data_IF_491550133820
#
_entry.id   IF_491550133820
#
_cell.length_a   1.000
_cell.length_b   1.000
_cell.length_c   1.000
_cell.angle_alpha   90.00
_cell.angle_beta   90.00
_cell.angle_gamma   90.00
#
_symmetry.space_group_name_H-M   'P 1'
#
loop_
_entity.id
_entity.type
_entity.pdbx_description
1 polymer ?
#
# COMPACT_ATOMS: atom_id res chain seq x y z
N UNK A 1 1.53 4.40 11.01
CA UNK A 1 1.00 3.37 10.97
C UNK A 1 0.59 2.99 9.27
N UNK A 2 0.86 2.00 9.14
CA UNK A 2 0.12 1.53 7.61
C UNK A 2 -0.99 0.99 7.42
N UNK A 3 -1.58 1.50 6.48
CA UNK A 3 -3.45 1.56 6.65
C UNK A 3 -3.84 0.23 6.79
N UNK A 4 -3.26 -1.16 6.19
CA UNK A 4 -3.85 -2.30 6.39
C UNK A 4 -3.39 -2.70 7.95
N UNK A 5 -2.56 -2.33 9.05
CA UNK A 5 -2.65 -2.37 10.21
C UNK A 5 -3.40 -1.56 11.17
N UNK A 6 -3.97 -0.10 10.41
CA UNK A 6 -4.94 0.65 11.05
C UNK A 6 -6.08 -0.23 10.88
N UNK A 7 -6.32 -0.55 9.64
CA UNK A 7 -7.75 -1.64 9.53
C UNK A 7 -8.04 -2.82 10.57
N UNK A 8 -7.06 -3.65 10.47
CA UNK A 8 -7.13 -4.97 11.30
C UNK A 8 -7.22 -4.51 12.99
N UNK A 9 -6.16 -3.70 13.09
CA UNK A 9 -6.62 -3.10 14.56
C UNK A 9 -8.19 -2.96 14.75
N UNK A 10 -8.69 -1.84 13.87
CA UNK A 10 -10.04 -0.58 13.95
C UNK A 10 -11.21 -2.54 13.88
N UNK A 11 -11.03 -3.33 12.85
CA UNK A 11 -12.18 -4.02 12.80
C UNK A 11 -12.22 -5.09 14.63
N UNK A 12 -10.62 -5.13 15.30
CA UNK A 12 -11.41 -5.65 16.19
C UNK A 12 -11.86 -4.49 17.48
N UNK A 13 -12.35 -3.33 16.99
CA UNK A 13 -12.76 -2.44 17.73
C UNK A 13 -14.35 -1.89 17.38
N UNK A 14 -14.58 -2.15 15.96
CA UNK A 14 -16.00 -1.45 15.77
C UNK A 14 -15.86 -2.36 14.18
N UNK A 15 -17.38 -1.90 14.05
CA UNK A 15 -17.42 -2.87 12.22
C UNK A 15 -17.20 -2.01 11.58
N UNK A 16 -16.41 -2.27 10.21
CA UNK A 16 -16.17 -1.28 9.41
C UNK A 16 -16.56 -1.65 8.11
N UNK A 17 -17.01 -0.44 7.25
CA UNK A 17 -16.83 -0.78 5.94
C UNK A 17 -15.99 0.46 4.98
N UNK A 18 -15.40 -0.15 4.01
CA UNK A 18 -14.52 0.44 3.23
C UNK A 18 -15.06 0.88 2.04
N UNK A 19 -15.49 2.13 1.37
CA UNK A 19 -16.30 2.36 -0.13
C UNK A 19 -14.95 1.92 -1.03
N UNK A 20 -14.80 1.31 -2.12
CA UNK A 20 -13.79 0.68 -2.73
C UNK A 20 -13.32 1.95 -3.84
N UNK A 21 -14.26 2.77 -4.19
CA UNK A 21 -14.01 4.18 -4.88
C UNK A 21 -13.15 4.99 -4.39
N UNK A 22 -13.75 5.79 -3.33
CA UNK A 22 -13.39 6.82 -2.19
C UNK A 22 -12.17 6.49 -1.54
N UNK A 23 -11.98 5.41 -0.95
CA UNK A 23 -11.22 5.10 -0.17
C UNK A 23 -11.73 5.53 1.76
N UNK A 24 -13.22 5.97 1.75
CA UNK A 24 -13.60 6.16 2.75
C UNK A 24 -13.57 5.13 3.79
N UNK A 25 -13.32 5.01 5.00
CA UNK A 25 -13.63 4.18 6.36
C UNK A 25 -14.57 4.77 6.82
N UNK A 26 -15.85 4.12 6.69
CA UNK A 26 -17.47 4.18 7.71
C UNK A 26 -16.76 2.82 8.93
N UNK A 27 -16.93 3.81 10.01
CA UNK A 27 -17.17 2.82 11.06
C UNK A 27 -18.47 3.18 11.85
N UNK A 28 -18.64 1.78 12.51
CA UNK A 28 -20.43 1.49 12.36
C UNK A 28 -20.36 0.86 14.24
N UNK A 29 -21.09 1.30 15.11
CA UNK A 29 -20.98 0.41 16.33
C UNK A 29 -21.88 -0.84 16.24
N UNK A 30 -22.01 -1.48 16.81
CA UNK A 30 -22.23 -2.88 16.70
C UNK A 30 -24.54 -3.17 16.91
N UNK A 31 -24.81 -1.81 17.13
CA UNK A 31 -26.14 -1.97 17.59
C UNK A 31 -26.73 -0.88 15.57
N UNK A 32 -25.74 -0.27 15.49
CA UNK A 32 -26.29 0.26 13.99
C UNK A 32 -26.00 -0.54 12.73
N UNK A 33 -25.42 -1.39 12.75
CA UNK A 33 -24.52 -2.76 11.75
C UNK A 33 -25.95 -3.28 11.59
N UNK A 34 -26.08 -3.48 9.76
CA UNK A 34 -27.46 -4.17 9.31
C UNK A 34 -28.65 -3.59 9.04
N UNK A 35 -29.13 -2.56 9.33
CA UNK A 35 -30.62 -1.92 8.48
C UNK A 35 -30.01 -0.93 7.84
N UNK A 36 -31.03 -0.40 6.96
CA UNK A 36 -31.30 0.22 5.40
C UNK A 36 -30.49 1.78 5.69
N UNK A 37 -29.67 1.97 7.16
CA UNK A 37 -28.98 3.19 7.07
C UNK A 37 -27.80 3.63 6.55
N UNK A 38 -28.00 4.39 5.32
CA UNK A 38 -26.89 4.83 4.86
C UNK A 38 -25.93 5.77 5.61
N UNK A 39 -26.86 6.24 6.90
CA UNK A 39 -26.29 6.81 8.01
C UNK A 39 -25.79 6.33 9.63
N UNK A 40 -26.10 5.02 9.07
CA UNK A 40 -25.49 4.51 10.92
C UNK A 40 -24.12 4.75 11.19
N UNK A 41 -22.95 5.53 10.53
CA UNK A 41 -22.00 5.53 10.96
C UNK A 41 -22.09 6.46 11.73
N UNK A 42 -20.93 6.22 12.88
CA UNK A 42 -20.26 6.97 14.02
C UNK A 42 -18.99 7.57 13.58
N UNK A 43 -18.09 7.08 13.02
CA UNK A 43 -17.15 7.82 11.90
C UNK A 43 -17.31 7.46 10.57
N UNK A 44 -16.75 8.59 10.27
CA UNK A 44 -15.52 8.69 8.69
C UNK A 44 -14.79 9.00 7.92
N UNK A 45 -13.23 8.54 7.76
CA UNK A 45 -12.27 8.48 7.97
C UNK A 45 -11.94 8.43 6.12
N UNK A 46 -11.02 9.73 5.98
CA UNK A 46 -10.44 10.05 4.76
C UNK A 46 -8.92 9.73 4.63
N UNK A 47 -8.64 8.27 4.90
CA UNK A 47 -6.97 8.31 5.05
C UNK A 47 -6.34 8.25 3.94
N UNK A 48 -6.59 8.76 2.84
CA UNK A 48 -6.24 8.98 1.39
C UNK A 48 -5.17 10.57 1.40
N UNK A 49 -6.06 11.34 2.55
CA UNK A 49 -5.82 13.01 2.32
C UNK A 49 -5.08 12.98 3.49
N UNK A 50 -4.50 14.72 3.18
CA UNK A 50 -2.73 15.23 3.89
C UNK A 50 -3.35 15.09 5.49
N UNK A 51 -4.44 15.83 5.57
CA UNK A 51 -5.05 15.47 6.88
C UNK A 51 -6.36 14.80 6.72
N UNK A 52 -6.23 14.24 7.52
CA UNK A 52 -7.50 12.77 7.60
C UNK A 52 -8.69 13.51 7.68
N UNK A 53 -9.52 13.39 6.77
CA UNK A 53 -10.62 14.13 7.57
C UNK A 53 -11.65 13.05 8.32
N UNK A 54 -11.99 13.22 9.49
CA UNK A 54 -12.99 12.54 10.62
C UNK A 54 -14.22 13.61 10.45
N UNK A 55 -15.40 13.01 9.71
CA UNK A 55 -16.75 13.58 10.06
C UNK A 55 -16.83 12.14 11.49
N UNK A 56 -17.87 12.66 12.23
CA UNK A 56 -18.53 12.11 13.50
C UNK A 56 -20.24 12.41 13.42
N UNK A 57 -20.03 11.41 13.98
CA UNK A 57 -22.17 11.17 14.11
C UNK A 57 -21.88 10.72 15.82
N UNK A 58 -21.73 11.48 16.78
CA UNK A 58 -21.73 11.35 18.04
C UNK A 58 -22.48 10.12 18.90
N UNK A 59 -24.82 10.58 18.44
CA UNK A 59 -25.91 9.99 18.72
C UNK A 59 -25.43 9.03 18.34
N UNK A 60 -24.74 8.52 17.71
CA UNK A 60 -24.30 7.10 16.94
C UNK A 60 -23.32 6.31 17.79
N UNK A 61 -22.98 6.57 18.51
CA UNK A 61 -22.06 6.07 19.46
C UNK A 61 -22.90 5.23 20.66
N UNK A 62 -23.82 4.72 20.65
CA UNK A 62 -24.83 4.10 21.37
C UNK A 62 -24.52 2.89 21.31
N UNK A 63 -24.80 2.06 22.61
CA UNK A 63 -24.34 1.21 22.67
C UNK A 63 -22.08 0.60 23.17
N UNK A 64 -21.83 1.57 22.05
CA UNK A 64 -20.25 1.21 22.33
C UNK A 64 -19.89 1.87 23.67
N UNK A 65 -19.01 0.75 24.44
CA UNK A 65 -18.22 0.34 26.10
C UNK A 65 -17.26 2.08 25.50
N UNK A 66 -17.43 2.54 27.05
CA UNK A 66 -16.46 3.96 26.77
C UNK A 66 -14.65 3.44 26.18
N UNK A 67 -14.38 2.41 27.08
CA UNK A 67 -13.31 2.26 26.71
C UNK A 67 -13.17 1.77 25.38
N UNK A 68 -13.57 1.38 24.26
CA UNK A 68 -13.62 0.80 23.04
C UNK A 68 -13.39 2.83 22.35
N UNK A 69 -14.66 3.34 22.66
CA UNK A 69 -14.18 4.72 21.91
C UNK A 69 -13.06 5.35 22.62
N UNK A 70 -12.26 5.13 23.69
CA UNK A 70 -10.96 5.88 23.73
C UNK A 70 -9.94 5.20 22.62
N UNK A 71 -10.63 3.70 22.71
CA UNK A 71 -9.05 3.18 21.96
C UNK A 71 -9.21 3.63 20.46
N UNK A 72 -10.47 3.51 20.13
CA UNK A 72 -10.84 4.20 18.81
C UNK A 72 -10.31 5.46 18.13
N UNK A 73 -10.78 6.48 19.00
CA UNK A 73 -10.14 7.88 18.59
C UNK A 73 -8.44 8.05 18.79
N UNK A 74 -7.72 7.00 19.98
CA UNK A 74 -6.28 6.98 19.90
C UNK A 74 -5.74 6.07 18.88
N UNK A 75 -6.15 5.11 17.96
CA UNK A 75 -6.11 4.81 16.96
C UNK A 75 -6.61 5.66 15.82
N UNK A 76 -7.39 6.76 15.51
CA UNK A 76 -7.59 7.45 14.83
C UNK A 76 -6.40 8.47 14.73
N UNK A 77 -5.94 9.10 15.91
CA UNK A 77 -5.03 9.73 16.24
C UNK A 77 -3.92 9.49 15.59
N UNK A 78 -3.30 8.56 16.02
CA UNK A 78 -2.10 7.71 15.17
C UNK A 78 -1.82 7.55 13.33
N UNK A 79 -3.18 7.31 13.23
CA UNK A 79 -3.75 7.44 11.94
C UNK A 79 -3.67 9.08 10.72
N UNK A 80 -3.39 9.58 11.60
CA UNK A 80 -3.73 11.37 11.54
C UNK A 80 -2.31 12.21 11.44
N UNK A 81 -1.50 11.33 12.48
CA UNK A 81 0.00 11.67 12.74
C UNK A 81 1.13 11.01 11.86
N UNK A 82 0.25 10.45 11.05
CA UNK A 82 1.02 8.89 10.02
C UNK A 82 0.85 10.12 8.41
N UNK A 83 1.95 10.80 8.14
CA UNK A 83 2.33 10.83 6.80
C UNK A 83 1.46 9.87 5.67
N UNK A 84 0.92 10.64 4.31
CA UNK A 84 0.00 10.15 3.76
C UNK A 84 0.63 8.81 3.26
N UNK A 85 2.24 9.25 2.70
CA UNK A 85 3.47 8.16 2.37
C UNK A 85 3.56 7.00 3.09
N UNK A 86 3.50 7.01 4.05
CA UNK A 86 3.45 6.09 5.22
C UNK A 86 2.29 5.12 5.65
N UNK A 87 1.27 6.14 5.37
CA UNK A 87 0.00 5.26 5.38
C UNK A 87 0.05 4.36 4.66
N UNK A 88 -0.11 4.69 3.20
CA UNK A 88 0.19 4.35 1.53
C UNK A 88 1.48 4.16 1.67
N UNK A 89 2.53 3.30 1.91
CA UNK A 89 3.40 2.87 1.30
C UNK A 89 3.23 2.43 -0.30
N UNK A 90 4.00 3.08 -1.31
CA UNK A 90 4.09 3.23 -2.62
C UNK A 90 4.78 1.43 -2.24
N UNK A 91 3.92 0.30 -3.83
CA UNK A 91 4.35 -0.65 -3.88
C UNK A 91 6.02 -0.38 -4.70
N UNK A 92 6.95 -1.09 -4.59
CA UNK A 92 7.92 -1.18 -4.73
C UNK A 92 8.19 -2.64 -5.87
N UNK A 93 8.77 -2.64 -6.70
CA UNK A 93 9.23 -3.26 -7.53
C UNK A 93 10.86 -3.78 -7.92
N UNK A 94 11.49 -5.03 -8.42
CA UNK A 94 12.33 -4.53 -8.78
C UNK A 94 12.75 -5.40 -10.04
N UNK A 95 13.34 -5.18 -10.97
CA UNK A 95 13.56 -5.93 -12.26
C UNK A 95 14.60 -7.18 -12.48
N UNK A 96 14.41 -7.91 -12.88
CA UNK A 96 14.97 -9.39 -12.66
C UNK A 96 15.08 -10.29 -14.23
N UNK A 97 15.97 -10.43 -14.42
CA UNK A 97 16.10 -11.76 -15.64
C UNK A 97 17.11 -12.95 -15.39
N UNK A 98 16.72 -13.79 -16.08
CA UNK A 98 17.42 -15.07 -16.42
C UNK A 98 18.36 -14.81 -17.20
N UNK A 99 19.70 -14.99 -16.72
CA UNK A 99 21.24 -14.52 -17.85
C UNK A 99 22.35 -15.81 -17.28
N UNK A 100 23.00 -16.08 -18.22
CA UNK A 100 24.21 -16.77 -18.38
C UNK A 100 25.29 -15.85 -18.06
N UNK A 101 25.89 -15.34 -16.67
CA UNK A 101 26.53 -14.45 -16.30
C UNK A 101 28.21 -15.38 -16.18
N UNK A 102 28.03 -16.53 -15.46
CA UNK A 102 29.19 -17.41 -15.10
C UNK A 102 28.81 -18.66 -16.12
N UNK A 103 28.92 -18.80 -16.97
CA UNK A 103 28.99 -20.41 -17.60
C UNK A 103 27.66 -20.80 -18.18
N UNK A 104 27.59 -22.18 -18.58
CA UNK A 104 26.35 -22.42 -18.85
C UNK A 104 25.10 -22.88 -18.49
N UNK A 105 25.48 -22.14 -17.14
CA UNK A 105 23.93 -22.32 -16.30
C UNK A 105 23.08 -20.91 -16.34
N UNK A 106 21.98 -20.65 -16.47
CA UNK A 106 21.17 -19.38 -16.41
C UNK A 106 20.95 -18.94 -14.91
N UNK A 107 21.19 -18.30 -14.30
CA UNK A 107 21.21 -17.96 -13.24
C UNK A 107 20.25 -16.64 -13.21
N UNK A 108 19.60 -16.18 -12.18
CA UNK A 108 18.42 -15.26 -11.40
C UNK A 108 19.16 -13.88 -11.30
N UNK A 109 19.65 -13.07 -12.15
CA UNK A 109 20.16 -11.49 -11.85
C UNK A 109 19.05 -10.38 -11.34
N UNK A 110 19.58 -9.25 -10.75
CA UNK A 110 18.53 -8.26 -10.87
C UNK A 110 19.16 -7.03 -10.94
N UNK A 111 18.47 -6.52 -11.39
CA UNK A 111 19.09 -4.63 -11.87
C UNK A 111 19.33 -4.02 -10.39
N UNK A 112 20.59 -3.62 -10.20
CA UNK A 112 21.31 -2.66 -9.45
C UNK A 112 21.56 -1.51 -10.05
N UNK A 113 21.84 -1.44 -10.97
CA UNK A 113 21.71 0.45 -11.93
C UNK A 113 21.26 0.39 -12.97
N UNK A 114 20.59 1.70 -13.09
CA UNK A 114 20.15 1.56 -14.51
C UNK A 114 20.86 3.24 -15.09
N UNK A 115 21.17 3.13 -16.37
CA UNK A 115 21.60 4.69 -17.16
C UNK A 115 20.60 5.15 -18.20
N UNK A 116 19.61 5.74 -18.25
CA UNK A 116 19.16 6.29 -19.28
C UNK A 116 19.58 7.49 -20.01
N UNK A 117 19.51 7.47 -21.27
CA UNK A 117 19.65 8.43 -21.90
C UNK A 117 18.71 9.12 -23.39
N UNK A 118 18.72 9.75 -24.07
CA UNK A 118 17.76 10.41 -24.42
C UNK A 118 17.15 9.44 -25.86
N UNK A 119 18.09 8.42 -26.31
CA UNK A 119 17.48 7.43 -26.80
C UNK A 119 17.73 5.78 -26.64
N UNK A 120 18.10 5.67 -25.39
CA UNK A 120 18.51 4.45 -24.54
C UNK A 120 18.54 4.67 -23.52
N UNK A 121 17.79 3.10 -22.82
CA UNK A 121 17.95 2.63 -21.18
C UNK A 121 19.07 1.29 -21.41
N UNK A 122 19.92 1.56 -20.49
CA UNK A 122 20.57 0.18 -19.84
C UNK A 122 20.27 0.09 -18.50
N UNK A 123 20.25 -1.66 -18.39
CA UNK A 123 20.14 -1.73 -17.52
C UNK A 123 21.21 -2.97 -16.57
N UNK A 124 22.01 -2.37 -16.19
CA UNK A 124 22.96 -3.10 -14.80
C UNK A 124 22.45 -4.40 -14.02
N UNK A 125 22.88 -5.85 -14.06
CA UNK A 125 22.80 -6.21 -13.32
C UNK A 125 24.12 -6.79 -12.49
N UNK A 126 23.44 -6.84 -11.05
CA UNK A 126 24.84 -7.32 -10.23
C UNK A 126 24.74 -9.01 -9.95
N UNK A 127 26.12 -8.59 -9.98
CA UNK A 127 26.92 -10.05 -9.48
C UNK A 127 26.59 -10.87 -8.39
N UNK A 128 25.91 -10.35 -7.18
CA UNK A 128 24.63 -10.99 -6.40
C UNK A 128 23.33 -11.79 -6.57
N UNK A 129 22.88 -13.14 -6.31
CA UNK A 129 21.95 -13.32 -6.58
C UNK A 129 21.09 -12.60 -5.78
N UNK A 130 21.24 -11.42 -5.15
CA UNK A 130 20.31 -10.75 -3.49
C UNK A 130 19.71 -9.57 -4.00
N UNK A 131 18.54 -10.00 -4.44
CA UNK A 131 17.29 -9.12 -3.80
C UNK A 131 17.22 -8.04 -3.11
N UNK A 132 17.90 -8.20 -2.38
CA UNK A 132 18.05 -7.02 -1.37
C UNK A 132 18.76 -6.06 -1.26
N UNK A 133 20.12 -5.82 -2.89
CA UNK A 133 20.93 -5.10 -3.39
C UNK A 133 20.47 -4.12 -4.45
N UNK A 134 18.97 -5.19 -5.14
CA UNK A 134 18.19 -4.06 -6.67
C UNK A 134 17.96 -3.11 -6.49
N UNK A 135 17.75 -2.38 -7.27
CA UNK A 135 17.16 -0.91 -7.14
C UNK A 135 15.27 -1.30 -7.44
N UNK A 136 15.13 -0.41 -6.67
CA UNK A 136 13.60 -0.49 -6.84
C UNK A 136 13.05 0.30 -7.88
N UNK A 137 12.06 0.15 -7.91
CA UNK A 137 11.13 1.16 -9.00
C UNK A 137 9.50 1.55 -8.17
N UNK A 138 8.92 2.16 -8.38
CA UNK A 138 7.62 2.43 -8.27
C UNK A 138 7.12 1.79 -9.85
N UNK A 139 5.60 1.57 -9.92
CA UNK A 139 4.45 1.03 -10.91
C UNK A 139 4.65 2.25 -12.06
N UNK A 140 4.77 3.43 -11.34
CA UNK A 140 4.96 4.95 -11.71
C UNK A 140 6.30 5.06 -12.97
N UNK A 141 7.43 4.63 -12.43
CA UNK A 141 8.49 4.61 -12.41
C UNK A 141 9.05 2.99 -14.09
N UNK A 142 7.97 2.38 -13.54
CA UNK A 142 7.94 1.52 -14.85
C UNK A 142 7.24 1.35 -15.88
N UNK A 143 5.92 2.54 -15.14
CA UNK A 143 5.22 2.88 -16.74
C UNK A 143 5.87 3.60 -17.47
N UNK A 144 6.65 5.25 -17.11
CA UNK A 144 7.58 5.98 -17.52
C UNK A 144 8.29 5.26 -18.42
N UNK A 145 8.57 3.90 -17.84
CA UNK A 145 9.82 3.14 -18.83
C UNK A 145 9.41 2.75 -20.21
N UNK A 146 8.16 2.72 -20.19
CA UNK A 146 7.62 1.78 -21.54
C UNK A 146 7.60 2.90 -22.47
N UNK A 147 7.88 4.10 -22.43
CA UNK A 147 8.37 5.00 -23.99
C UNK A 147 9.37 4.63 -24.31
N UNK A 148 10.52 3.77 -23.73
CA UNK A 148 11.77 3.24 -24.40
C UNK A 148 12.08 2.04 -24.17
N UNK A 149 11.19 1.27 -23.67
CA UNK A 149 11.25 0.06 -23.60
C UNK A 149 9.78 -0.73 -23.64
N UNK A 150 9.60 -1.82 -24.50
CA UNK A 150 8.40 -2.44 -24.25
C UNK A 150 7.54 -2.88 -23.09
N UNK A 151 6.50 -2.59 -22.69
CA UNK A 151 6.16 -2.78 -21.46
C UNK A 151 5.95 -4.46 -21.04
N UNK A 152 5.16 -5.01 -22.16
CA UNK A 152 5.43 -6.56 -21.94
C UNK A 152 6.70 -7.48 -21.27
N UNK A 153 7.60 -6.66 -21.76
CA UNK A 153 9.28 -6.88 -21.48
C UNK A 153 9.30 -6.75 -19.90
N UNK A 154 8.87 -5.45 -19.45
CA UNK A 154 9.41 -5.06 -18.28
C UNK A 154 8.07 -5.91 -17.02
N UNK A 155 7.23 -5.72 -17.72
CA UNK A 155 6.15 -6.60 -16.89
C UNK A 155 6.80 -8.41 -16.61
N UNK A 156 7.32 -8.90 -17.92
CA UNK A 156 8.01 -10.06 -17.46
C UNK A 156 9.12 -10.16 -16.69
N UNK A 157 9.65 -9.36 -15.94
CA UNK A 157 10.95 -8.77 -15.48
C UNK A 157 10.92 -8.31 -14.05
N UNK A 158 9.36 -7.82 -13.79
CA UNK A 158 8.64 -6.99 -13.11
C UNK A 158 8.42 -8.07 -11.92
N UNK A 159 9.20 -7.82 -9.91
CA UNK A 159 8.93 -8.65 -9.22
C UNK A 159 8.14 -7.61 -8.07
N UNK A 160 7.92 -8.20 -7.19
CA UNK A 160 7.47 -7.26 -6.01
C UNK A 160 9.05 -7.35 -5.11
N UNK A 161 9.24 -6.01 -4.49
CA UNK A 161 10.22 -6.08 -3.98
C UNK A 161 10.27 -6.54 -2.28
N UNK A 162 9.41 -6.46 -2.02
CA UNK A 162 9.25 -7.17 -0.45
C UNK A 162 9.15 -9.04 -1.21
N UNK A 163 9.64 -10.05 -0.51
CA UNK A 163 9.29 -11.19 -0.83
C UNK A 163 8.02 -11.51 -0.08
N UNK A 164 7.13 -11.77 -0.97
CA UNK A 164 5.56 -12.04 -0.60
C UNK A 164 5.62 -13.65 0.52
N UNK A 165 6.31 -12.73 1.76
CA UNK A 165 5.59 -13.58 2.73
C UNK A 165 4.65 -13.07 3.57
N UNK A 166 3.15 -13.45 3.08
CA UNK A 166 1.75 -13.53 3.79
C UNK A 166 2.25 -14.55 5.20
#
# INVERSE_FOLDING_TARGET
MKIDEFKATLNQLAYTATDTRSGIISVYTHNYWGEDDANGWCFQLAPARKTVIVKKQWDKLDGMPVFCVRDLLNLITELEKTPVKERFPEKKYVLSAMRCAEGPVPVKQYVDAMNISTNNVEFHFGFSNEKANAMEFTQKELDDLSDFFPKDAIDAMKEPAEDKNE
#
